data_IF_514786425195
#
_entry.id   IF_514786425195
#
_cell.length_a   1.000
_cell.length_b   1.000
_cell.length_c   1.000
_cell.angle_alpha   90.00
_cell.angle_beta   90.00
_cell.angle_gamma   90.00
#
_symmetry.space_group_name_H-M   'P 1'
#
loop_
_entity.id
_entity.type
_entity.pdbx_description
1 polymer ?
#
# COMPACT_ATOMS: atom_id res chain seq x y z
N UNK A 1 19.46 15.91 -10.64
CA UNK A 1 18.83 14.94 -10.05
C UNK A 1 19.64 14.09 -8.87
N UNK A 2 19.09 13.84 -7.79
CA UNK A 2 19.28 13.44 -6.48
C UNK A 2 19.98 12.29 -6.66
N UNK A 3 20.76 11.55 -5.69
CA UNK A 3 21.33 10.06 -6.41
C UNK A 3 20.33 9.14 -5.94
N UNK A 4 19.64 8.96 -4.72
CA UNK A 4 17.80 8.49 -4.52
C UNK A 4 16.78 8.34 -5.54
N UNK A 5 16.86 9.45 -6.37
CA UNK A 5 15.50 9.14 -7.30
C UNK A 5 15.72 8.48 -8.48
N UNK A 6 17.19 8.29 -8.80
CA UNK A 6 17.56 7.13 -10.00
C UNK A 6 17.61 5.87 -9.37
N UNK A 7 18.27 5.86 -8.01
CA UNK A 7 17.47 4.03 -7.32
C UNK A 7 16.27 4.01 -7.24
N UNK A 8 15.40 4.82 -7.07
CA UNK A 8 14.29 4.44 -7.53
C UNK A 8 13.36 4.43 -8.91
N UNK A 9 14.08 5.53 -9.71
CA UNK A 9 13.40 4.76 -10.71
C UNK A 9 14.20 3.36 -11.38
N UNK A 10 15.43 3.43 -10.64
CA UNK A 10 15.55 1.87 -11.39
C UNK A 10 15.15 0.46 -10.92
N UNK A 11 14.31 1.04 -9.47
CA UNK A 11 13.54 0.01 -9.14
C UNK A 11 12.54 -0.45 -8.97
N UNK A 12 11.98 1.09 -10.02
CA UNK A 12 10.52 0.70 -10.71
C UNK A 12 10.83 0.45 -12.29
N UNK A 13 11.40 0.33 -12.73
CA UNK A 13 11.43 0.28 -14.25
C UNK A 13 11.38 -1.71 -14.78
N UNK A 14 11.18 -2.28 -13.77
CA UNK A 14 10.97 -3.03 -14.35
C UNK A 14 9.39 -3.42 -14.01
N UNK A 15 8.43 -3.01 -13.10
CA UNK A 15 7.46 -2.94 -12.85
C UNK A 15 6.36 -2.05 -13.84
N UNK A 16 6.93 -0.90 -13.96
CA UNK A 16 6.33 0.21 -14.75
C UNK A 16 7.00 0.47 -16.15
N UNK A 17 7.93 0.10 -16.52
CA UNK A 17 8.44 0.51 -17.75
C UNK A 17 8.69 1.52 -18.09
N UNK A 18 7.73 2.61 -18.96
CA UNK A 18 8.60 3.98 -19.54
C UNK A 18 7.65 5.08 -18.08
N UNK A 19 6.83 4.43 -17.46
CA UNK A 19 6.15 5.61 -16.60
C UNK A 19 7.08 5.50 -15.25
N UNK A 20 8.07 4.77 -14.85
CA UNK A 20 8.95 4.38 -13.62
C UNK A 20 10.10 5.72 -13.28
N UNK A 21 10.02 6.93 -14.23
CA UNK A 21 10.94 8.03 -14.02
C UNK A 21 10.21 9.19 -13.34
N UNK A 22 8.54 9.07 -13.87
CA UNK A 22 7.71 10.26 -13.87
C UNK A 22 7.06 9.64 -12.30
N UNK A 23 6.93 8.46 -12.27
CA UNK A 23 6.49 7.31 -11.21
C UNK A 23 7.52 8.09 -9.92
N UNK A 24 8.79 7.74 -9.87
CA UNK A 24 9.92 7.80 -9.05
C UNK A 24 9.53 9.80 -8.93
N UNK A 25 8.74 10.48 -9.60
CA UNK A 25 9.61 11.86 -9.57
C UNK A 25 7.99 12.17 -8.27
N UNK A 26 7.26 11.58 -8.60
CA UNK A 26 5.50 11.18 -7.86
C UNK A 26 6.26 10.65 -6.45
N UNK A 27 6.74 9.88 -6.43
CA UNK A 27 6.82 9.25 -5.12
C UNK A 27 7.88 10.22 -3.96
N UNK A 28 9.31 10.56 -4.73
CA UNK A 28 9.84 11.09 -4.18
C UNK A 28 9.44 12.42 -3.18
N UNK A 29 8.38 13.27 -4.21
CA UNK A 29 7.77 14.37 -3.42
C UNK A 29 7.12 13.65 -2.48
N UNK A 30 6.08 12.85 -2.50
CA UNK A 30 5.83 12.36 -1.72
C UNK A 30 6.08 11.70 -0.26
N UNK A 31 6.85 11.18 -0.70
CA UNK A 31 8.42 10.38 0.63
C UNK A 31 8.13 11.36 1.68
N UNK A 32 8.35 12.87 1.46
CA UNK A 32 9.43 13.75 2.27
C UNK A 32 8.33 14.20 2.80
N UNK A 33 6.60 14.06 2.65
CA UNK A 33 5.61 14.94 3.51
C UNK A 33 4.71 13.49 3.90
N UNK A 34 3.90 13.70 5.07
CA UNK A 34 2.74 12.72 5.63
C UNK A 34 1.69 13.10 4.37
N UNK A 35 1.42 14.18 3.98
CA UNK A 35 0.30 14.53 2.63
C UNK A 35 1.13 14.97 1.65
N UNK A 36 0.51 14.71 0.06
CA UNK A 36 1.26 15.55 -0.95
C UNK A 36 -0.32 16.24 -1.89
N UNK A 37 -0.23 17.56 -1.57
CA UNK A 37 -1.74 17.91 -2.69
C UNK A 37 -1.04 18.13 -4.37
N UNK A 38 -2.12 17.82 -5.13
CA UNK A 38 -2.14 17.50 -6.32
C UNK A 38 -1.37 19.10 -7.02
N UNK A 39 -1.38 19.50 -6.47
CA UNK A 39 -0.40 21.36 -7.05
C UNK A 39 0.71 20.86 -6.67
N UNK A 40 1.42 19.78 -5.73
CA UNK A 40 3.06 20.29 -5.43
C UNK A 40 3.19 19.31 -6.35
N UNK A 41 3.14 18.73 -7.05
CA UNK A 41 3.53 17.56 -8.02
C UNK A 41 3.75 18.09 -9.27
N UNK A 42 5.09 18.11 -9.29
CA UNK A 42 5.92 19.09 -10.82
C UNK A 42 5.85 18.56 -11.82
N UNK A 43 4.61 18.02 -12.88
CA UNK A 43 4.83 17.03 -13.63
C UNK A 43 3.56 17.75 -15.05
N UNK A 44 4.27 17.41 -16.38
CA UNK A 44 2.87 17.69 -17.30
C UNK A 44 1.32 17.39 -16.68
N UNK A 45 0.42 17.71 -17.15
CA UNK A 45 -1.23 17.14 -16.45
C UNK A 45 -1.60 16.06 -16.83
N UNK A 46 -0.82 15.60 -18.00
CA UNK A 46 -1.10 14.07 -18.74
C UNK A 46 -0.88 12.82 -17.72
N UNK A 47 0.85 13.26 -17.64
CA UNK A 47 1.68 12.54 -17.32
C UNK A 47 1.36 12.36 -15.63
N UNK A 48 1.29 13.52 -14.52
CA UNK A 48 0.67 13.48 -13.55
C UNK A 48 -0.46 12.31 -13.25
N UNK A 49 -1.33 13.25 -14.06
CA UNK A 49 -2.87 11.81 -14.08
C UNK A 49 -2.48 10.64 -14.19
N UNK A 50 -1.54 10.08 -15.29
CA UNK A 50 -1.72 8.66 -15.06
C UNK A 50 -0.42 8.11 -14.22
N UNK A 51 0.52 9.20 -13.70
CA UNK A 51 1.19 8.58 -12.58
C UNK A 51 0.45 8.48 -11.47
N UNK A 52 -0.07 9.24 -11.21
CA UNK A 52 -1.70 9.48 -9.92
C UNK A 52 -2.45 7.95 -10.21
N UNK A 53 -2.95 7.55 -11.06
CA UNK A 53 -3.71 6.71 -11.74
C UNK A 53 -3.07 5.33 -11.46
N UNK A 54 -1.74 5.04 -11.91
CA UNK A 54 -1.41 3.84 -11.58
C UNK A 54 -0.86 3.73 -10.07
N UNK A 55 -0.27 4.67 -9.35
CA UNK A 55 0.12 4.93 -7.52
C UNK A 55 -1.19 4.45 -7.05
N UNK A 56 -2.55 4.93 -7.72
CA UNK A 56 -3.61 4.16 -6.98
C UNK A 56 -4.03 2.85 -6.85
N UNK A 57 -3.55 2.73 -8.23
CA UNK A 57 -4.12 1.26 -8.55
C UNK A 57 -3.29 0.16 -7.57
N UNK A 58 -1.94 0.39 -7.79
CA UNK A 58 -0.83 -0.12 -6.76
C UNK A 58 -0.95 0.26 -5.16
N UNK A 59 -2.17 0.67 -4.65
CA UNK A 59 -2.30 0.92 -3.61
C UNK A 59 -1.35 1.97 -2.88
N UNK A 60 -0.08 2.60 -3.62
CA UNK A 60 1.21 3.38 -3.14
C UNK A 60 0.50 4.89 -2.84
N UNK A 61 -0.72 5.27 -3.60
CA UNK A 61 -0.97 6.30 -3.04
C UNK A 61 -2.44 6.04 -2.72
N UNK A 62 -2.84 7.20 -1.69
CA UNK A 62 -4.29 7.22 -1.48
C UNK A 62 -4.80 8.59 -1.48
N UNK A 63 -5.92 8.57 -2.03
CA UNK A 63 -6.91 10.26 -1.09
C UNK A 63 -7.22 10.41 0.07
N UNK A 64 -6.86 11.61 0.09
CA UNK A 64 -7.15 11.73 1.47
C UNK A 64 -8.57 12.22 1.17
N UNK A 65 -9.44 11.56 2.63
CA UNK A 65 -11.14 11.75 2.55
C UNK A 65 -11.14 12.75 3.61
N UNK A 66 -11.66 13.58 3.26
CA UNK A 66 -12.47 14.74 4.00
C UNK A 66 -13.44 13.92 4.94
N UNK A 67 -14.30 13.63 4.53
CA UNK A 67 -15.22 12.01 5.46
C UNK A 67 -14.90 10.54 5.13
N UNK A 68 -15.33 10.28 6.99
CA UNK A 68 -14.72 8.88 7.25
C UNK A 68 -15.25 8.15 6.00
N UNK A 69 -14.32 7.26 5.63
CA UNK A 69 -14.49 6.08 4.18
C UNK A 69 -13.59 4.93 5.05
N UNK A 70 -15.31 3.97 4.58
CA UNK A 70 -15.24 1.96 5.07
C UNK A 70 -13.72 1.63 4.73
N UNK A 71 -13.12 2.02 3.53
CA UNK A 71 -12.08 1.46 2.80
C UNK A 71 -11.54 2.39 1.81
N UNK A 72 -10.54 1.56 0.92
CA UNK A 72 -9.88 2.48 -0.52
C UNK A 72 -10.79 2.09 -1.63
N UNK A 73 -11.75 1.06 -1.37
CA UNK A 73 -12.29 0.97 -2.73
C UNK A 73 -13.63 2.09 -2.42
N UNK A 74 -13.58 2.55 -1.61
CA UNK A 74 -14.73 3.90 -1.46
C UNK A 74 -14.35 5.34 -1.60
N UNK A 75 -12.90 5.40 -2.28
CA UNK A 75 -11.77 6.73 -2.19
C UNK A 75 -12.08 6.66 -4.07
N UNK A 76 -12.63 7.36 -4.10
CA UNK A 76 -12.28 8.30 -5.84
C UNK A 76 -11.52 9.22 -5.89
N UNK A 77 -10.29 8.55 -7.32
CA UNK A 77 -9.51 9.27 -7.11
C UNK A 77 -9.83 10.33 -7.86
N UNK A 78 -9.46 11.78 -7.30
CA UNK A 78 -10.02 12.99 -8.39
C UNK A 78 -8.77 14.22 -8.45
N UNK A 79 -8.64 14.00 -9.86
CA UNK A 79 -7.62 15.10 -10.13
C UNK A 79 -7.46 16.85 -10.19
N UNK A 80 -7.73 17.32 -8.73
CA UNK A 80 -8.03 18.62 -8.81
C UNK A 80 -7.11 19.32 -7.87
N UNK A 81 -6.82 20.18 -7.85
CA UNK A 81 -6.11 21.18 -6.94
C UNK A 81 -6.22 21.41 -5.52
N UNK A 82 -7.21 20.99 -4.92
CA UNK A 82 -7.45 20.74 -3.91
C UNK A 82 -7.66 19.54 -3.23
N UNK A 83 -6.75 18.39 -4.10
CA UNK A 83 -6.96 16.95 -3.39
C UNK A 83 -5.90 16.85 -2.85
N UNK A 84 -5.52 15.95 -1.87
CA UNK A 84 -4.41 15.40 -1.63
C UNK A 84 -4.51 13.91 -1.34
N UNK A 85 -3.04 13.60 -1.38
CA UNK A 85 -2.87 12.29 -0.84
C UNK A 85 -1.86 11.84 0.10
N UNK A 86 -1.64 10.92 0.52
CA UNK A 86 -0.77 9.96 1.46
C UNK A 86 -0.06 8.74 0.89
N UNK A 87 1.08 8.57 1.34
CA UNK A 87 1.83 6.95 1.05
C UNK A 87 1.07 6.12 2.55
N UNK A 88 0.42 4.65 2.00
CA UNK A 88 0.41 4.19 3.42
C UNK A 88 1.82 3.39 3.94
N UNK A 89 1.46 3.17 5.00
CA UNK A 89 3.05 3.10 6.24
C UNK A 89 3.86 2.07 5.57
N UNK A 90 3.11 1.01 4.70
CA UNK A 90 4.05 -0.41 4.46
C UNK A 90 4.61 0.40 2.92
N UNK A 91 4.03 0.81 2.40
CA UNK A 91 4.54 1.75 0.96
C UNK A 91 5.84 2.52 1.08
N UNK A 92 5.32 3.46 2.63
CA UNK A 92 6.29 3.94 2.57
C UNK A 92 7.86 3.59 2.73
N UNK A 93 7.71 2.62 3.80
CA UNK A 93 9.02 1.86 4.07
C UNK A 93 9.16 1.12 2.82
N UNK A 94 8.59 1.02 1.78
CA UNK A 94 8.87 -0.14 0.67
C UNK A 94 9.90 1.06 -0.32
N UNK A 95 9.19 2.16 -0.38
CA UNK A 95 9.83 3.46 -1.03
C UNK A 95 10.78 3.75 -0.86
N UNK A 96 11.18 3.97 0.37
CA UNK A 96 12.17 4.30 1.07
C UNK A 96 13.74 3.72 1.17
N UNK A 97 13.30 2.43 1.14
CA UNK A 97 14.26 1.72 1.10
C UNK A 97 15.23 1.76 -0.50
N UNK A 98 13.57 1.71 -1.53
CA UNK A 98 14.07 1.19 -2.79
C UNK A 98 14.36 2.61 -2.96
N UNK A 99 14.91 4.02 -2.64
CA UNK A 99 15.30 5.18 -3.01
C UNK A 99 16.40 5.21 -2.22
N UNK A 100 17.22 3.98 -1.07
CA UNK A 100 18.10 4.35 -0.81
C UNK A 100 18.85 3.61 -1.19
N UNK A 101 18.73 2.03 -1.47
CA UNK A 101 19.06 0.82 -2.33
C UNK A 101 18.82 0.73 -3.42
N UNK A 102 17.65 1.14 -4.05
CA UNK A 102 17.88 0.51 -5.54
C UNK A 102 16.78 -0.28 -5.59
N UNK A 103 16.55 -1.01 -4.93
CA UNK A 103 15.58 -2.52 -4.51
C UNK A 103 14.36 -1.89 -3.85
N UNK A 104 13.00 -2.31 -4.55
CA UNK A 104 12.07 -3.18 -4.30
C UNK A 104 12.03 -4.77 -3.54
N UNK A 105 11.32 -4.40 -2.04
CA UNK A 105 11.82 -5.80 -1.44
C UNK A 105 10.74 -5.41 -0.06
N UNK A 106 9.24 -6.08 -0.95
CA UNK A 106 7.90 -5.99 -0.32
C UNK A 106 8.37 -6.75 1.36
N UNK A 107 8.86 -8.04 0.98
CA UNK A 107 9.02 -8.53 2.59
C UNK A 107 9.91 -8.23 3.96
N UNK A 108 10.42 -7.18 3.15
CA UNK A 108 10.96 -6.43 4.69
C UNK A 108 9.75 -5.38 4.81
N UNK A 109 9.23 -4.87 3.94
CA UNK A 109 8.40 -3.40 4.12
C UNK A 109 7.58 -4.19 5.47
N UNK A 110 6.89 -5.25 4.94
CA UNK A 110 6.42 -6.01 6.12
C UNK A 110 6.65 -6.34 7.03
N UNK A 111 8.14 -6.76 7.27
CA UNK A 111 8.65 -7.19 8.20
C UNK A 111 8.85 -5.95 9.51
N UNK A 112 9.16 -4.89 8.45
CA UNK A 112 9.53 -3.36 9.34
C UNK A 112 8.15 -2.83 9.94
N UNK A 113 7.00 -3.00 9.01
CA UNK A 113 6.27 -2.16 9.28
C UNK A 113 5.08 -3.04 10.84
N UNK A 114 5.59 -3.81 11.36
CA UNK A 114 4.99 -4.88 11.49
C UNK A 114 6.02 -4.83 13.47
N UNK A 115 7.14 -4.66 13.10
CA UNK A 115 7.90 -4.78 13.90
C UNK A 115 7.64 -3.19 14.72
N UNK A 116 8.22 -2.31 13.81
CA UNK A 116 7.49 -0.71 14.12
C UNK A 116 6.42 -0.49 14.83
N UNK A 117 5.24 -1.36 14.77
CA UNK A 117 3.90 -1.37 15.92
C UNK A 117 3.99 -2.22 17.03
N UNK A 118 5.81 -2.90 17.68
CA UNK A 118 5.28 -3.01 19.02
C UNK A 118 5.15 -4.41 19.19
N UNK A 119 4.72 -5.39 18.31
CA UNK A 119 3.90 -6.19 18.40
C UNK A 119 4.31 -7.53 19.00
N UNK A 120 4.53 -8.39 19.78
CA UNK A 120 5.17 -9.68 20.24
C UNK A 120 5.00 -10.42 19.50
N UNK A 121 3.90 -10.77 18.19
CA UNK A 121 3.85 -11.75 17.78
C UNK A 121 4.64 -11.14 16.13
N UNK A 122 5.23 -10.22 15.92
CA UNK A 122 5.26 -9.81 14.09
C UNK A 122 5.85 -10.86 13.35
N UNK A 123 6.17 -11.70 13.95
CA UNK A 123 6.99 -12.86 13.23
C UNK A 123 5.53 -13.53 12.33
N UNK A 124 4.97 -13.74 13.62
CA UNK A 124 3.81 -14.79 12.76
C UNK A 124 2.38 -13.94 12.20
N UNK A 125 2.59 -13.22 12.40
CA UNK A 125 2.00 -12.07 11.59
C UNK A 125 2.03 -11.94 10.30
N UNK A 126 3.45 -11.48 10.03
CA UNK A 126 4.34 -11.42 8.73
C UNK A 126 3.79 -12.68 7.90
N UNK A 127 4.26 -13.98 8.52
CA UNK A 127 3.95 -15.35 7.85
C UNK A 127 2.08 -15.33 7.75
N UNK A 128 1.34 -15.23 8.36
CA UNK A 128 0.22 -14.80 8.12
C UNK A 128 -0.64 -14.03 6.47
N UNK A 129 0.26 -12.83 7.27
CA UNK A 129 -0.14 -12.15 5.50
C UNK A 129 0.52 -12.67 4.72
N UNK A 130 1.69 -12.67 4.66
CA UNK A 130 2.42 -13.67 3.26
C UNK A 130 1.94 -15.05 2.93
N UNK A 131 1.19 -16.08 3.89
CA UNK A 131 0.68 -16.73 3.13
C UNK A 131 -0.98 -16.41 2.79
N UNK A 132 -1.43 -15.29 3.40
CA UNK A 132 -2.66 -15.37 2.72
C UNK A 132 -2.75 -14.35 1.38
N UNK A 133 -1.63 -13.73 1.26
CA UNK A 133 -1.54 -13.06 -0.16
C UNK A 133 -0.97 -14.00 -1.25
N UNK A 134 -0.63 -15.41 -0.68
CA UNK A 134 -0.67 -16.03 -1.82
C UNK A 134 -1.64 -16.86 -2.47
N UNK A 135 -2.81 -16.15 -1.99
CA UNK A 135 -4.13 -16.93 -2.54
C UNK A 135 -4.65 -15.58 -2.83
N UNK A 136 -4.67 -14.43 -3.00
CA UNK A 136 -4.68 -13.22 -3.12
C UNK A 136 -5.38 -13.06 -4.95
N UNK A 137 -6.50 -12.65 -5.08
CA UNK A 137 -7.43 -12.39 -6.58
C UNK A 137 -7.45 -11.40 -6.54
N UNK A 138 -7.05 -10.78 -7.94
CA UNK A 138 -7.19 -9.42 -8.32
C UNK A 138 -7.31 -8.57 -6.68
N UNK A 139 -6.24 -8.82 -6.17
CA UNK A 139 -5.70 -7.70 -5.11
C UNK A 139 -7.12 -7.87 -4.03
N UNK A 140 -7.78 -9.03 -4.10
CA UNK A 140 -8.75 -9.27 -2.85
C UNK A 140 -8.59 -10.60 -2.15
N UNK A 141 -9.37 -10.85 -0.99
CA UNK A 141 -9.23 -11.90 -0.26
C UNK A 141 -10.52 -11.94 0.64
N UNK A 142 -11.20 -12.83 1.17
CA UNK A 142 -12.26 -13.02 2.04
C UNK A 142 -11.53 -13.10 3.32
N UNK A 143 -12.19 -12.40 4.63
CA UNK A 143 -11.43 -12.11 5.55
C UNK A 143 -11.43 -13.85 6.38
N UNK A 144 -12.30 -14.79 5.79
CA UNK A 144 -12.42 -15.93 6.61
C UNK A 144 -11.11 -17.00 6.10
N UNK A 145 -10.28 -16.43 4.51
CA UNK A 145 -9.36 -16.57 4.41
C UNK A 145 -8.09 -16.74 5.43
N UNK A 146 -8.11 -15.49 6.20
CA UNK A 146 -6.81 -15.35 7.22
C UNK A 146 -7.34 -16.29 8.75
N UNK A 147 -8.69 -16.88 8.81
CA UNK A 147 -8.84 -17.60 9.35
C UNK A 147 -8.43 -19.28 9.30
N UNK A 148 -8.76 -19.00 8.14
CA UNK A 148 -7.83 -20.30 7.71
C UNK A 148 -6.52 -20.84 7.85
N UNK A 149 -5.70 -19.69 7.00
CA UNK A 149 -4.67 -19.82 7.18
C UNK A 149 -3.57 -19.45 8.38
N UNK A 150 -4.63 -19.07 9.48
CA UNK A 150 -4.00 -18.82 11.37
C UNK A 150 -3.84 -20.07 11.71
N UNK A 151 -4.77 -20.70 11.36
CA UNK A 151 -5.11 -22.26 11.87
C UNK A 151 -3.84 -22.82 11.46
N UNK A 152 -3.75 -22.69 10.50
CA UNK A 152 -2.62 -23.51 9.79
C UNK A 152 -0.93 -23.29 10.30
N UNK A 153 -0.76 -22.34 11.12
CA UNK A 153 0.30 -21.68 11.44
C UNK A 153 1.11 -22.29 12.55
N UNK A 154 2.52 -22.44 12.59
CA UNK A 154 2.83 -23.16 14.40
C UNK A 154 2.54 -22.68 14.98
N UNK A 155 2.25 -20.87 15.23
CA UNK A 155 1.78 -20.17 16.60
C UNK A 155 1.15 -19.46 15.49
N UNK A 156 -0.47 -19.89 16.18
CA UNK A 156 -1.32 -18.97 16.10
C UNK A 156 -1.68 -17.37 16.27
N UNK A 157 -1.89 -16.17 15.91
CA UNK A 157 -2.12 -15.30 16.54
C UNK A 157 -3.35 -14.79 16.43
N UNK A 158 -3.31 -13.83 17.33
CA UNK A 158 -5.04 -12.81 17.24
C UNK A 158 -5.13 -12.39 16.09
N UNK A 159 -6.06 -13.00 15.81
CA UNK A 159 -6.45 -12.34 14.27
C UNK A 159 -7.41 -11.05 14.15
N UNK A 160 -8.10 -10.74 15.40
CA UNK A 160 -9.16 -9.85 15.33
C UNK A 160 -7.81 -8.24 15.26
N UNK A 161 -6.35 -8.57 16.53
CA UNK A 161 -5.87 -7.30 16.62
C UNK A 161 -4.91 -7.43 15.37
N UNK A 162 -4.57 -8.76 14.80
CA UNK A 162 -3.95 -8.94 13.68
C UNK A 162 -4.15 -8.14 12.40
N UNK A 163 -5.71 -7.96 11.84
CA UNK A 163 -6.13 -7.61 11.11
C UNK A 163 -6.43 -6.08 11.03
N UNK A 164 -6.75 -5.45 12.56
CA UNK A 164 -6.29 -3.78 12.62
C UNK A 164 -5.22 -3.38 12.43
N UNK A 165 -4.39 -4.31 12.65
CA UNK A 165 -3.12 -3.65 12.85
C UNK A 165 -2.38 -3.58 11.22
N UNK A 166 -2.48 -4.80 10.45
CA UNK A 166 -2.35 -4.66 8.92
C UNK A 166 -3.06 -3.77 8.06
N UNK A 167 -4.19 -3.34 8.71
CA UNK A 167 -5.18 -2.21 8.42
C UNK A 167 -4.33 -0.73 8.48
N UNK A 168 -4.62 -0.59 9.89
CA UNK A 168 -3.42 0.36 10.51
C UNK A 168 -1.94 1.07 9.66
N UNK A 169 -1.45 -0.28 9.33
CA UNK A 169 -0.40 -0.38 8.65
C UNK A 169 -0.46 -0.25 7.29
N UNK A 170 -1.87 0.13 6.62
CA UNK A 170 -1.92 0.55 4.97
C UNK A 170 -1.35 -0.66 4.33
N UNK A 171 -1.12 -2.30 4.79
CA UNK A 171 -0.97 -3.33 4.40
C UNK A 171 -2.21 -3.95 3.81
N UNK A 172 -3.53 -3.53 3.94
CA UNK A 172 -4.87 -4.14 3.75
C UNK A 172 -5.82 -2.67 3.86
N UNK A 173 -7.09 -3.30 3.19
CA UNK A 173 -7.91 -2.04 3.33
C UNK A 173 -9.21 -2.98 3.56
N UNK A 174 -10.69 -2.65 4.15
CA UNK A 174 -11.82 -3.45 4.16
C UNK A 174 -12.72 -3.19 2.76
N UNK A 175 -12.97 -4.05 2.04
CA UNK A 175 -13.84 -4.07 0.82
C UNK A 175 -15.79 -3.73 0.62
N UNK A 176 -15.81 -2.20 1.17
CA UNK A 176 -17.88 -2.12 1.36
C UNK A 176 -18.46 -2.26 0.17
N UNK A 177 -17.59 -2.07 -1.32
CA UNK A 177 -18.53 -2.48 -1.91
C UNK A 177 -19.07 -4.02 -2.30
N UNK A 178 -17.96 -5.11 -1.98
CA UNK A 178 -18.11 -6.23 -1.92
C UNK A 178 -18.56 -7.06 -0.84
N UNK A 179 -18.48 -6.91 0.52
CA UNK A 179 -19.06 -7.18 1.76
C UNK A 179 -20.04 -6.76 2.20
N UNK A 180 -20.64 -5.67 1.80
CA UNK A 180 -22.36 -5.52 1.83
C UNK A 180 -23.58 -6.99 0.65
N UNK A 181 -22.79 -6.91 -0.46
CA UNK A 181 -23.65 -7.26 -1.06
C UNK A 181 -23.69 -9.28 -0.78
N UNK A 182 -22.29 -9.26 -0.54
CA UNK A 182 -21.79 -10.60 -0.14
C UNK A 182 -22.40 -11.73 1.00
N UNK A 183 -22.40 -10.41 2.14
CA UNK A 183 -22.30 -10.86 4.05
C UNK A 183 -21.21 -11.30 4.09
N UNK A 184 -20.41 -11.14 3.08
CA UNK A 184 -18.74 -11.79 4.27
C UNK A 184 -18.11 -10.47 4.13
N UNK A 185 -16.90 -10.41 4.84
CA UNK A 185 -15.52 -9.24 5.15
C UNK A 185 -14.94 -9.78 3.67
N UNK A 186 -14.68 -8.58 3.09
CA UNK A 186 -13.37 -8.86 2.22
C UNK A 186 -12.45 -7.45 2.27
N UNK A 187 -11.18 -7.67 1.98
CA UNK A 187 -10.38 -6.88 2.10
C UNK A 187 -9.57 -6.72 0.45
N UNK A 188 -9.53 -5.21 0.54
CA UNK A 188 -8.16 -5.42 -0.75
C UNK A 188 -6.77 -5.15 -0.02
N UNK A 189 -5.64 -5.07 -0.65
CA UNK A 189 -4.77 -5.68 -0.43
C UNK A 189 -3.06 -4.85 -1.28
N UNK A 190 -2.47 -4.01 -0.64
CA UNK A 190 -1.49 -3.68 -1.18
C UNK A 190 -0.81 -4.64 -1.97
N UNK A 191 0.37 -3.99 -2.74
CA UNK A 191 0.62 -4.57 -3.84
C UNK A 191 2.50 -5.47 -3.25
N UNK A 192 2.64 -4.30 -2.10
CA UNK A 192 3.91 -4.22 -1.42
C UNK A 192 4.29 -5.35 -0.52
#
# INVERSE_FOLDING_TARGET
MTTGIKRLEQSLTNNFGAEAADLARVFDICLDKECTSYAEIDLPEEDKNECLLTAFEERVLVPIQIRPSPGWDSCGLRFTFDESYFIPRVARILLTKARETGQLDPQHAVQEVLKACSCHDSGSMAVLFEKAKAHVRSYRFEAGLLHQVNQDLQEPVDLHASMDLFVLAGMMSPCTGVSVPSGLAWFEVNHC
#
